data_IF_440943288682
#
_entry.id   IF_440943288682
#
_cell.length_a   1.000
_cell.length_b   1.000
_cell.length_c   1.000
_cell.angle_alpha   90.00
_cell.angle_beta   90.00
_cell.angle_gamma   90.00
#
_symmetry.space_group_name_H-M   'P 1'
#
loop_
_entity.id
_entity.type
_entity.pdbx_description
1 polymer ?
#
# COMPACT_ATOMS: atom_id res chain seq x y z
N UNK A 1 29.79 25.31 -2.09
CA UNK A 1 30.58 25.19 -1.20
C UNK A 1 29.88 23.76 -0.41
N UNK A 2 28.95 23.22 -0.50
CA UNK A 2 28.27 21.85 -0.10
C UNK A 2 29.17 20.72 0.49
N UNK A 3 30.15 20.56 -1.27
CA UNK A 3 31.47 19.30 -1.08
C UNK A 3 32.19 19.55 0.18
N UNK A 4 33.09 20.76 0.30
CA UNK A 4 34.28 20.57 1.10
C UNK A 4 33.38 20.17 2.64
N UNK A 5 32.46 20.80 3.04
CA UNK A 5 31.55 20.31 4.21
C UNK A 5 31.23 19.08 4.79
N UNK A 6 30.92 17.92 3.50
CA UNK A 6 30.29 16.84 3.53
C UNK A 6 32.37 15.95 3.65
N UNK A 7 33.03 16.32 3.01
CA UNK A 7 34.55 15.78 2.99
C UNK A 7 35.17 16.19 4.26
N UNK A 8 35.09 17.24 5.05
CA UNK A 8 35.42 17.07 6.40
C UNK A 8 34.71 16.14 7.35
N UNK A 9 33.23 16.11 7.22
CA UNK A 9 32.49 15.56 8.34
C UNK A 9 33.21 13.64 8.16
N UNK A 10 33.57 13.47 7.15
CA UNK A 10 33.80 12.04 6.82
C UNK A 10 35.50 11.97 7.49
N UNK A 11 36.16 12.99 7.70
CA UNK A 11 37.32 12.91 8.33
C UNK A 11 37.52 13.21 9.41
N UNK A 12 36.20 13.74 10.25
CA UNK A 12 35.97 14.37 11.59
C UNK A 12 35.51 12.74 11.99
N UNK A 13 35.21 12.03 11.83
CA UNK A 13 34.59 10.93 12.88
C UNK A 13 35.67 9.98 12.76
N UNK A 14 36.89 10.31 12.38
CA UNK A 14 38.39 9.43 12.40
C UNK A 14 39.18 9.45 13.74
N UNK A 15 38.71 11.23 14.10
CA UNK A 15 40.06 11.43 15.63
C UNK A 15 39.95 10.98 16.73
N UNK A 16 38.52 10.56 17.06
CA UNK A 16 38.15 10.15 18.82
C UNK A 16 38.76 8.48 18.56
N UNK A 17 39.43 8.04 18.10
CA UNK A 17 40.27 6.52 18.19
C UNK A 17 41.96 6.33 18.33
N UNK A 18 42.45 7.36 18.85
CA UNK A 18 43.90 6.90 19.15
C UNK A 18 44.62 8.09 20.01
N UNK A 19 44.73 8.39 21.67
CA UNK A 19 45.43 8.76 22.10
C UNK A 19 44.91 9.26 23.21
N UNK A 20 45.71 8.72 24.58
CA UNK A 20 45.74 9.11 26.05
C UNK A 20 44.72 9.84 26.88
N UNK A 21 44.53 9.36 27.82
CA UNK A 21 44.41 9.83 29.30
C UNK A 21 43.99 11.50 29.53
N UNK A 22 42.67 11.80 28.96
CA UNK A 22 42.03 12.66 30.05
C UNK A 22 40.41 12.31 30.19
N UNK A 23 40.10 12.26 31.44
CA UNK A 23 38.72 12.52 31.92
C UNK A 23 38.03 13.22 31.49
N UNK A 24 37.46 13.26 30.12
CA UNK A 24 36.46 13.93 29.42
C UNK A 24 34.89 13.18 29.42
N UNK A 25 34.21 14.04 29.82
CA UNK A 25 32.79 13.73 30.40
C UNK A 25 32.18 13.05 29.04
N UNK A 26 31.63 12.02 28.93
CA UNK A 26 30.76 12.21 27.30
C UNK A 26 29.90 13.27 27.24
N UNK A 27 30.33 14.12 25.73
CA UNK A 27 29.59 14.96 25.82
C UNK A 27 27.93 14.59 25.71
N UNK A 28 27.03 15.15 26.18
CA UNK A 28 25.48 14.82 26.41
C UNK A 28 25.36 15.04 24.56
N UNK A 29 24.93 13.89 23.73
CA UNK A 29 24.72 14.23 22.51
C UNK A 29 23.48 15.07 22.59
N UNK A 30 23.33 16.37 21.74
CA UNK A 30 23.06 17.65 21.73
C UNK A 30 21.41 16.73 21.39
N UNK A 31 20.67 17.79 22.13
CA UNK A 31 18.77 17.71 22.41
C UNK A 31 18.19 17.11 20.80
N UNK A 32 19.32 17.68 19.10
CA UNK A 32 18.63 17.68 17.90
C UNK A 32 19.09 15.99 17.39
N UNK A 33 20.39 15.83 17.83
CA UNK A 33 21.04 14.84 17.45
C UNK A 33 19.92 13.29 18.01
N UNK A 34 19.75 13.69 19.19
CA UNK A 34 18.66 12.97 20.16
C UNK A 34 17.27 12.65 19.17
N UNK A 35 16.54 13.71 19.15
CA UNK A 35 15.22 13.66 18.08
C UNK A 35 15.56 13.00 16.92
N UNK A 36 16.68 13.56 16.40
CA UNK A 36 16.57 12.68 14.87
C UNK A 36 16.33 11.18 14.82
N UNK A 37 17.38 10.81 15.96
CA UNK A 37 17.68 9.22 15.91
C UNK A 37 16.47 8.73 16.84
N UNK A 38 15.37 9.50 17.54
CA UNK A 38 14.36 8.45 18.10
C UNK A 38 13.07 9.09 16.70
N UNK A 39 13.46 9.79 15.79
CA UNK A 39 12.64 10.04 14.96
C UNK A 39 12.44 8.83 13.85
N UNK A 40 13.64 8.17 13.73
CA UNK A 40 14.71 7.52 12.91
C UNK A 40 13.90 5.71 13.19
N UNK A 41 13.72 5.74 14.79
CA UNK A 41 13.04 4.32 15.19
C UNK A 41 12.10 4.41 15.15
N UNK A 42 11.25 5.32 15.50
CA UNK A 42 9.76 5.65 15.16
C UNK A 42 9.13 5.41 13.89
N UNK A 43 9.68 5.94 13.58
CA UNK A 43 9.06 5.51 11.47
C UNK A 43 9.04 4.44 10.94
N UNK A 44 10.56 3.65 11.46
CA UNK A 44 11.18 2.59 11.08
C UNK A 44 10.21 1.58 11.62
N UNK A 45 9.58 1.79 12.95
CA UNK A 45 9.10 0.62 14.04
C UNK A 45 7.27 0.29 14.02
N UNK A 46 7.35 2.15 13.35
CA UNK A 46 5.67 2.10 12.83
C UNK A 46 5.69 1.68 11.22
N UNK A 47 6.38 1.56 10.22
CA UNK A 47 6.24 1.15 9.35
C UNK A 47 6.12 -0.48 9.33
N UNK A 48 7.21 -0.81 9.91
CA UNK A 48 7.11 -2.47 10.45
C UNK A 48 5.72 -2.59 11.00
N UNK A 49 5.17 -2.06 12.25
CA UNK A 49 4.00 -2.28 13.18
C UNK A 49 2.95 -2.41 11.45
N UNK A 50 2.91 -1.58 10.96
CA UNK A 50 1.96 -1.51 9.95
C UNK A 50 1.71 -3.06 9.34
N UNK A 51 3.01 -3.00 8.24
CA UNK A 51 3.31 -4.74 7.58
C UNK A 51 2.82 -5.57 8.36
N UNK A 52 3.14 -5.43 9.60
CA UNK A 52 2.71 -6.67 10.31
C UNK A 52 1.26 -7.02 10.66
N UNK A 53 0.59 -6.10 10.71
CA UNK A 53 -0.93 -6.14 10.63
C UNK A 53 -1.61 -7.27 9.36
N UNK A 54 -0.83 -6.47 8.23
CA UNK A 54 -1.15 -7.04 7.20
C UNK A 54 -0.95 -8.79 6.55
N UNK A 55 -1.82 -9.31 6.41
CA UNK A 55 -1.70 -10.88 6.05
C UNK A 55 -0.92 -11.13 5.07
N UNK A 56 0.21 -11.90 4.51
CA UNK A 56 1.22 -12.33 3.67
C UNK A 56 0.52 -11.91 2.55
N UNK A 57 -0.54 -12.32 1.88
CA UNK A 57 -1.11 -12.38 0.68
C UNK A 57 -1.50 -11.07 0.24
N UNK A 58 -1.83 -9.92 0.88
CA UNK A 58 -2.49 -8.87 0.41
C UNK A 58 -1.14 -7.81 0.62
N UNK A 59 0.19 -8.17 1.06
CA UNK A 59 0.88 -6.78 1.25
C UNK A 59 1.40 -6.78 -0.15
N UNK A 60 2.03 -5.79 -0.45
CA UNK A 60 2.87 -5.28 -1.50
C UNK A 60 4.73 -5.81 -0.65
N UNK A 61 4.38 -6.63 -2.20
CA UNK A 61 6.31 -7.79 -2.03
C UNK A 61 7.39 -6.36 -2.22
N UNK A 62 7.57 -4.80 -2.59
CA UNK A 62 8.72 -4.18 -2.70
C UNK A 62 8.68 -3.41 -1.51
N UNK A 63 7.34 -3.66 -1.01
CA UNK A 63 7.91 -2.64 0.30
C UNK A 63 7.85 -3.19 1.41
N UNK A 64 7.22 -4.88 1.19
CA UNK A 64 8.02 -5.54 2.35
C UNK A 64 9.74 -6.01 2.17
N UNK A 65 9.92 -6.28 0.86
CA UNK A 65 11.15 -6.43 0.69
C UNK A 65 12.26 -5.43 1.17
N UNK A 66 12.10 -4.08 0.85
CA UNK A 66 12.53 -2.87 1.33
C UNK A 66 12.85 -2.68 2.97
N UNK A 67 11.58 -2.94 3.30
CA UNK A 67 11.69 -2.91 5.05
C UNK A 67 12.58 -4.20 5.62
N UNK A 68 12.46 -5.30 4.86
CA UNK A 68 13.03 -6.43 5.22
C UNK A 68 14.47 -5.99 5.22
N UNK A 69 14.83 -5.39 4.58
CA UNK A 69 16.30 -5.19 3.80
C UNK A 69 16.74 -3.66 4.55
N UNK A 70 16.18 -2.81 5.31
CA UNK A 70 15.83 -1.96 6.06
C UNK A 70 16.58 -2.29 7.68
N UNK A 71 15.88 -3.32 8.40
CA UNK A 71 16.08 -4.30 9.40
C UNK A 71 17.14 -4.86 9.25
N UNK A 72 17.46 -5.65 8.28
CA UNK A 72 18.32 -6.48 8.53
C UNK A 72 19.76 -5.79 8.42
N UNK A 73 19.91 -4.30 7.65
CA UNK A 73 21.03 -3.55 7.93
C UNK A 73 20.79 -3.05 9.17
N UNK A 74 19.57 -2.63 9.53
CA UNK A 74 19.84 -1.98 10.94
C UNK A 74 20.66 -3.31 12.07
N UNK A 75 19.99 -4.14 12.18
CA UNK A 75 20.52 -5.29 12.69
C UNK A 75 22.13 -5.76 12.35
N UNK A 76 22.86 -5.19 11.40
CA UNK A 76 23.91 -5.70 11.35
C UNK A 76 25.11 -4.51 11.50
N UNK A 77 24.12 -3.09 12.06
CA UNK A 77 25.44 -1.88 12.30
C UNK A 77 25.57 -0.87 10.91
N UNK A 78 25.02 -1.86 9.99
CA UNK A 78 25.41 -1.18 8.62
C UNK A 78 24.33 0.30 8.16
N UNK A 79 23.46 0.38 8.75
CA UNK A 79 22.19 1.57 8.68
C UNK A 79 23.12 2.59 9.40
N UNK A 80 23.28 3.81 8.21
CA UNK A 80 23.51 5.11 9.16
C UNK A 80 22.65 6.60 8.34
N UNK A 81 22.62 7.39 9.09
CA UNK A 81 21.93 8.64 9.19
C UNK A 81 23.23 9.44 9.18
N UNK A 82 23.00 10.40 7.81
CA UNK A 82 23.26 12.13 8.36
C UNK A 82 22.32 13.25 8.33
N UNK A 83 22.85 14.18 9.35
CA UNK A 83 21.33 15.29 9.28
C UNK A 83 22.33 16.13 9.10
N UNK A 84 21.60 16.94 7.68
CA UNK A 84 22.11 17.92 7.63
C UNK A 84 21.58 19.03 7.77
N UNK A 85 20.81 19.78 8.38
CA UNK A 85 19.65 20.40 9.46
C UNK A 85 18.17 20.39 8.71
N UNK A 86 17.64 20.83 7.55
CA UNK A 86 16.45 20.72 6.87
C UNK A 86 16.41 19.38 6.25
N UNK A 87 17.13 18.84 5.83
CA UNK A 87 17.41 16.95 5.07
C UNK A 87 18.16 16.67 5.81
N UNK A 88 18.04 14.93 6.03
CA UNK A 88 18.41 13.98 6.57
C UNK A 88 18.42 12.90 5.27
N UNK A 89 19.60 12.55 5.58
CA UNK A 89 19.98 11.00 4.31
C UNK A 89 20.52 9.61 5.48
N UNK A 90 19.79 8.81 4.81
CA UNK A 90 19.89 7.72 5.28
C UNK A 90 20.61 6.64 4.38
N UNK A 91 21.68 5.72 3.98
CA UNK A 91 22.55 5.30 3.38
C UNK A 91 22.67 4.09 4.50
N UNK A 92 23.52 3.25 3.31
CA UNK A 92 24.60 1.57 3.61
C UNK A 92 25.89 1.85 4.07
N UNK A 93 26.52 1.53 4.86
CA UNK A 93 27.79 1.54 5.26
C UNK A 93 28.25 0.05 5.16
N UNK A 94 29.57 -0.06 4.59
CA UNK A 94 29.88 -1.48 4.33
C UNK A 94 29.66 -2.08 5.36
N UNK A 95 30.78 -1.56 6.85
CA UNK A 95 30.73 -2.27 7.73
C UNK A 95 30.42 -1.60 8.58
N UNK A 96 30.05 -2.39 10.29
CA UNK A 96 29.33 -1.81 11.61
C UNK A 96 30.74 -0.67 11.79
N UNK A 97 30.12 0.28 12.37
CA UNK A 97 31.00 1.18 13.54
C UNK A 97 32.14 0.73 14.05
N UNK A 98 31.10 -0.06 15.00
CA UNK A 98 32.48 -1.22 15.66
C UNK A 98 32.92 -2.39 15.34
N UNK A 99 33.30 -2.74 14.49
CA UNK A 99 33.95 -3.15 13.22
C UNK A 99 35.41 -2.22 13.39
N UNK A 100 36.61 -3.55 13.44
CA UNK A 100 37.82 -3.33 13.96
C UNK A 100 38.43 -3.79 13.11
N UNK A 101 37.70 -4.94 12.02
CA UNK A 101 38.70 -5.23 10.76
C UNK A 101 39.41 -4.21 10.05
N UNK A 102 40.70 -4.41 10.02
CA UNK A 102 41.27 -3.56 8.83
C UNK A 102 41.09 -3.66 7.66
N UNK A 103 39.86 -4.19 6.49
CA UNK A 103 39.13 -3.86 5.54
C UNK A 103 38.54 -2.70 6.03
N UNK A 104 37.50 -2.49 7.49
CA UNK A 104 37.10 -1.49 7.95
C UNK A 104 37.72 0.05 8.26
N UNK A 105 38.86 -0.21 8.35
CA UNK A 105 39.73 0.96 8.77
C UNK A 105 40.89 1.79 7.84
N UNK A 106 41.41 1.24 6.94
CA UNK A 106 42.27 1.08 5.98
C UNK A 106 41.31 2.27 5.50
N UNK A 107 41.97 3.35 4.82
CA UNK A 107 41.68 4.12 4.32
C UNK A 107 41.24 4.16 2.09
N UNK A 108 42.23 3.28 1.93
CA UNK A 108 42.11 3.13 0.60
C UNK A 108 40.72 2.23 0.22
N UNK A 109 40.33 1.00 1.01
CA UNK A 109 39.45 0.54 0.89
C UNK A 109 37.76 0.64 1.07
N UNK A 110 37.87 2.21 1.21
CA UNK A 110 37.06 2.97 1.88
C UNK A 110 35.86 3.16 0.82
N UNK A 111 35.12 3.23 0.10
CA UNK A 111 34.39 3.41 -0.95
C UNK A 111 34.59 5.31 -1.46
N UNK A 112 34.23 5.30 -2.79
CA UNK A 112 35.00 6.34 -3.43
C UNK A 112 33.53 6.91 -3.15
N UNK A 113 34.01 8.62 -3.44
CA UNK A 113 32.77 9.57 -3.15
C UNK A 113 31.92 9.85 -4.56
N UNK A 114 32.57 9.01 -5.44
CA UNK A 114 31.76 8.66 -6.59
C UNK A 114 30.32 7.54 -6.53
N UNK A 115 30.76 6.41 -5.53
CA UNK A 115 29.85 5.07 -5.56
C UNK A 115 28.79 5.70 -4.49
N UNK A 116 29.33 6.70 -3.97
CA UNK A 116 28.28 7.37 -2.84
C UNK A 116 26.75 7.24 -2.91
N UNK A 117 26.35 8.19 -3.91
CA UNK A 117 25.29 8.11 -4.29
C UNK A 117 23.70 6.96 -4.79
N UNK A 118 24.94 5.79 -4.73
CA UNK A 118 24.37 4.46 -5.32
C UNK A 118 24.02 4.13 -3.79
N UNK A 119 24.63 4.35 -2.70
CA UNK A 119 24.60 3.65 -1.54
C UNK A 119 23.18 4.45 -0.21
N UNK A 120 22.21 5.58 -1.18
CA UNK A 120 21.54 6.15 -0.42
C UNK A 120 20.30 5.35 -0.35
N UNK A 121 19.37 5.12 0.12
CA UNK A 121 18.23 4.55 1.04
C UNK A 121 17.46 5.51 0.69
N UNK A 122 17.00 6.07 1.28
CA UNK A 122 16.49 7.54 1.84
C UNK A 122 16.62 8.55 1.79
N UNK A 123 15.75 9.28 1.43
CA UNK A 123 15.96 10.96 1.59
C UNK A 123 14.73 11.47 3.00
N UNK A 124 15.56 12.08 4.30
CA UNK A 124 14.25 12.79 4.56
C UNK A 124 14.64 14.36 4.44
N UNK A 125 13.24 14.89 4.16
CA UNK A 125 13.08 16.05 4.46
C UNK A 125 11.79 16.40 5.16
N UNK A 126 11.43 17.46 6.14
CA UNK A 126 11.07 18.33 7.24
C UNK A 126 10.37 17.28 8.03
N UNK A 127 11.28 16.16 8.52
CA UNK A 127 10.89 15.42 9.37
C UNK A 127 10.21 14.42 8.98
N UNK A 128 9.88 14.08 7.79
CA UNK A 128 9.79 12.79 7.01
C UNK A 128 10.40 12.03 5.75
N UNK A 129 10.45 10.70 5.89
CA UNK A 129 11.39 10.13 4.87
C UNK A 129 10.35 9.70 3.56
N UNK A 130 11.05 10.41 2.20
CA UNK A 130 10.10 10.14 1.28
C UNK A 130 10.42 9.13 0.81
N UNK A 131 11.37 8.15 0.19
CA UNK A 131 10.97 6.79 -0.25
C UNK A 131 10.48 6.20 0.89
N UNK A 132 10.92 5.92 1.99
CA UNK A 132 9.88 4.64 2.64
C UNK A 132 8.35 5.49 2.99
N UNK A 133 8.39 6.71 2.67
CA UNK A 133 6.69 7.10 2.57
C UNK A 133 6.23 6.78 1.43
N UNK A 134 6.83 6.64 0.43
CA UNK A 134 6.20 6.91 -0.88
C UNK A 134 6.06 4.96 -1.08
N UNK A 135 7.18 4.25 -0.21
CA UNK A 135 6.93 2.82 -0.77
C UNK A 135 5.42 2.51 0.37
N UNK A 136 5.77 3.08 1.15
CA UNK A 136 4.81 2.38 2.76
C UNK A 136 3.17 2.96 1.87
N UNK A 137 2.70 3.49 1.20
CA UNK A 137 1.63 4.52 0.62
C UNK A 137 0.46 3.63 0.02
N UNK A 138 1.15 2.58 -0.83
CA UNK A 138 0.36 1.09 -1.14
C UNK A 138 0.42 0.37 -0.94
N UNK A 139 1.32 0.11 0.87
CA UNK A 139 1.90 -1.68 1.33
C UNK A 139 0.85 -2.31 1.44
N UNK A 140 -0.41 -2.44 1.16
CA UNK A 140 -2.10 -3.43 1.56
C UNK A 140 -2.30 -3.50 -0.17
N UNK A 141 -1.51 -2.78 -1.03
CA UNK A 141 -2.17 -3.72 -2.48
C UNK A 141 -0.82 -4.57 -3.05
N UNK A 142 -1.57 -5.74 -3.33
CA UNK A 142 -0.28 -7.02 -4.14
C UNK A 142 -0.70 -6.88 -5.47
N UNK A 143 0.02 -6.30 -6.25
CA UNK A 143 -0.08 -6.36 -7.67
C UNK A 143 0.02 -7.69 -8.34
N UNK A 144 1.06 -8.86 -7.80
CA UNK A 144 0.61 -10.04 -8.55
C UNK A 144 -0.67 -10.58 -8.28
N UNK A 145 -1.67 -10.74 -7.40
CA UNK A 145 -3.01 -10.86 -7.54
C UNK A 145 -3.71 -11.04 -8.55
N UNK A 146 -3.50 -9.00 -9.18
CA UNK A 146 -4.37 -8.85 -10.50
C UNK A 146 -3.84 -8.74 -11.43
N UNK A 147 -2.90 -10.01 -11.45
CA UNK A 147 -1.73 -9.89 -12.73
C UNK A 147 -3.07 -11.12 -14.17
N UNK A 148 -3.85 -11.60 -13.41
CA UNK A 148 -4.84 -12.75 -14.20
C UNK A 148 -5.94 -11.71 -15.15
N UNK A 149 -6.09 -10.48 -14.72
CA UNK A 149 -6.97 -9.30 -15.05
C UNK A 149 -6.54 -8.97 -16.36
N UNK A 150 -7.16 -8.68 -17.22
CA UNK A 150 -6.87 -7.88 -18.54
C UNK A 150 -6.61 -6.49 -18.09
N UNK A 151 -5.75 -5.57 -18.86
CA UNK A 151 -5.25 -4.29 -18.38
C UNK A 151 -5.81 -3.10 -17.54
N UNK A 152 -7.25 -2.87 -18.56
CA UNK A 152 -8.12 -1.92 -17.85
C UNK A 152 -8.77 -2.46 -16.54
N UNK A 153 -8.78 -3.38 -16.08
CA UNK A 153 -9.31 -3.85 -14.97
C UNK A 153 -7.91 -3.75 -13.77
N UNK A 154 -6.47 -3.14 -14.26
CA UNK A 154 -5.73 -3.57 -13.05
C UNK A 154 -5.67 -2.20 -12.99
N UNK A 155 -5.31 -0.88 -13.34
CA UNK A 155 -5.74 0.57 -12.87
C UNK A 155 -7.06 0.77 -12.40
N UNK A 156 -6.71 1.39 -11.42
CA UNK A 156 -7.61 1.77 -10.16
C UNK A 156 -7.13 3.52 -10.60
N UNK A 157 -8.19 4.43 -10.77
CA UNK A 157 -8.38 5.96 -10.67
C UNK A 157 -8.80 6.26 -9.26
N UNK A 158 -7.92 7.54 -9.12
CA UNK A 158 -8.67 8.49 -7.98
C UNK A 158 -10.28 8.46 -7.62
N UNK A 159 -10.88 8.98 -8.50
CA UNK A 159 -12.44 9.15 -8.63
C UNK A 159 -13.01 7.53 -8.84
N UNK A 160 -12.36 5.97 -8.93
CA UNK A 160 -13.05 4.78 -8.30
C UNK A 160 -13.05 4.59 -7.40
N UNK A 161 -11.88 5.11 -6.46
CA UNK A 161 -11.61 5.16 -4.75
C UNK A 161 -12.95 5.72 -4.11
N UNK A 162 -13.62 6.69 -4.79
CA UNK A 162 -14.84 7.38 -4.19
C UNK A 162 -16.23 6.76 -4.19
N UNK A 163 -16.86 6.28 -3.13
CA UNK A 163 -18.16 5.33 -3.00
C UNK A 163 -19.41 5.77 -3.30
N UNK A 164 -18.88 7.36 -3.44
CA UNK A 164 -20.31 8.52 -3.58
C UNK A 164 -21.80 8.05 -5.06
N UNK A 165 -20.45 7.78 -6.15
CA UNK A 165 -21.44 7.64 -7.31
C UNK A 165 -21.94 6.38 -7.19
N UNK A 166 -20.89 5.08 -6.79
CA UNK A 166 -21.39 3.88 -6.31
C UNK A 166 -22.60 3.73 -5.72
N UNK A 167 -22.39 4.49 -4.07
CA UNK A 167 -23.78 4.77 -3.48
C UNK A 167 -25.49 4.92 -3.79
N UNK A 168 -24.62 6.15 -5.20
CA UNK A 168 -25.96 6.55 -6.01
C UNK A 168 -26.57 5.64 -7.12
N UNK A 169 -25.40 4.91 -7.59
CA UNK A 169 -26.13 4.44 -8.62
C UNK A 169 -27.26 2.96 -8.02
N UNK A 170 -26.49 2.53 -6.84
CA UNK A 170 -26.94 1.28 -5.88
C UNK A 170 -28.52 1.66 -5.51
N UNK A 171 -28.44 3.30 -5.15
CA UNK A 171 -29.69 3.06 -4.85
C UNK A 171 -31.08 3.93 -5.86
N UNK A 172 -30.21 4.12 -6.90
CA UNK A 172 -31.39 3.87 -8.43
C UNK A 172 -31.71 2.56 -9.10
N UNK A 173 -31.29 1.89 -8.18
CA UNK A 173 -31.43 0.23 -8.87
C UNK A 173 -32.68 -0.28 -7.92
N UNK A 174 -33.25 0.59 -6.67
CA UNK A 174 -34.40 0.31 -6.23
C UNK A 174 -35.91 1.60 -6.84
N UNK A 175 -35.49 1.97 -7.85
CA UNK A 175 -36.05 3.27 -8.25
C UNK A 175 -37.37 2.27 -9.08
N UNK A 176 -38.66 2.24 -8.48
CA UNK A 176 -39.47 1.61 -9.47
C UNK A 176 -40.06 1.82 -10.63
N UNK A 177 -39.81 0.85 -11.42
CA UNK A 177 -40.04 0.41 -13.34
C UNK A 177 -41.78 1.29 -13.13
N UNK A 178 -41.10 2.63 -13.88
CA UNK A 178 -42.69 3.20 -14.32
C UNK A 178 -42.81 2.83 -15.90
N UNK A 179 -43.96 2.19 -16.00
CA UNK A 179 -44.68 1.10 -16.75
C UNK A 179 -45.12 2.53 -17.36
N UNK A 180 -45.53 2.85 -18.84
CA UNK A 180 -46.42 3.52 -19.72
C UNK A 180 -48.03 3.00 -20.15
N UNK A 181 -48.62 3.93 -20.11
CA UNK A 181 -50.57 3.16 -19.92
C UNK A 181 -50.23 2.09 -21.15
N UNK A 182 -50.01 2.39 -22.29
CA UNK A 182 -49.91 1.17 -23.31
C UNK A 182 -49.49 -0.21 -22.75
N UNK A 183 -48.15 0.08 -21.80
CA UNK A 183 -47.80 -1.34 -21.09
C UNK A 183 -48.40 -2.02 -20.43
N UNK A 184 -49.22 -1.19 -19.38
CA UNK A 184 -50.05 -1.49 -18.36
C UNK A 184 -51.12 -1.97 -19.36
N UNK A 185 -52.09 -1.49 -20.10
CA UNK A 185 -53.06 -2.36 -20.93
C UNK A 185 -52.64 -3.15 -21.94
N UNK A 186 -51.17 -3.22 -22.50
CA UNK A 186 -51.05 -4.63 -23.16
C UNK A 186 -50.88 -5.37 -21.95
N UNK A 187 -50.51 -5.74 -20.81
CA UNK A 187 -50.07 -6.76 -19.92
C UNK A 187 -51.84 -6.86 -19.48
N UNK A 188 -52.82 -5.86 -19.18
CA UNK A 188 -54.09 -6.06 -18.78
C UNK A 188 -55.11 -6.85 -19.91
N UNK A 189 -54.61 -6.55 -20.74
CA UNK A 189 -55.44 -7.28 -22.01
C UNK A 189 -54.77 -8.73 -22.44
N UNK A 190 -53.60 -9.01 -21.92
CA UNK A 190 -53.03 -10.41 -22.14
C UNK A 190 -53.51 -11.52 -20.83
N UNK A 191 -53.49 -10.98 -20.15
CA UNK A 191 -54.69 -11.28 -18.73
C UNK A 191 -56.10 -11.65 -19.01
N UNK A 192 -56.62 -10.91 -19.42
CA UNK A 192 -57.73 -10.81 -20.15
C UNK A 192 -58.24 -12.34 -20.99
N UNK A 193 -57.12 -12.21 -21.98
CA UNK A 193 -57.19 -13.25 -23.15
C UNK A 193 -56.92 -15.02 -22.60
N UNK A 194 -55.95 -14.51 -21.67
CA UNK A 194 -55.50 -16.23 -20.91
C UNK A 194 -56.86 -16.01 -19.75
N UNK A 195 -57.27 -15.34 -19.05
CA UNK A 195 -58.50 -15.89 -18.71
C UNK A 195 -59.79 -16.56 -19.52
N UNK A 196 -60.12 -15.94 -20.82
CA UNK A 196 -61.52 -16.02 -21.32
C UNK A 196 -60.72 -17.35 -21.98
N UNK A 197 -59.91 -17.60 -22.38
CA UNK A 197 -58.96 -19.22 -22.58
C UNK A 197 -59.07 -20.20 -21.63
N UNK A 198 -59.27 -19.75 -20.33
CA UNK A 198 -58.94 -20.80 -19.18
C UNK A 198 -60.45 -20.95 -19.02
N UNK A 199 -61.38 -20.11 -19.19
CA UNK A 199 -63.11 -20.45 -19.21
C UNK A 199 -63.33 -21.07 -20.21
N UNK A 200 -63.12 -20.59 -21.76
CA UNK A 200 -63.57 -21.60 -22.33
C UNK A 200 -62.74 -23.45 -22.63
N UNK A 201 -62.09 -23.43 -22.04
CA UNK A 201 -61.38 -24.58 -21.71
C UNK A 201 -62.14 -25.29 -20.94
N UNK A 202 -62.29 -24.41 -19.50
CA UNK A 202 -63.56 -25.19 -18.75
C UNK A 202 -64.85 -25.39 -19.01
N UNK A 203 -65.46 -24.89 -19.64
CA UNK A 203 -66.67 -24.81 -20.20
C UNK A 203 -66.57 -25.92 -21.29
N UNK A 204 -65.54 -26.20 -22.34
CA UNK A 204 -65.60 -27.63 -23.40
C UNK A 204 -65.17 -28.53 -22.43
N UNK A 205 -63.96 -28.85 -21.39
CA UNK A 205 -64.25 -30.00 -20.37
C UNK A 205 -66.05 -30.25 -20.13
N UNK A 206 -66.63 -29.40 -19.35
CA UNK A 206 -67.97 -29.45 -18.90
C UNK A 206 -69.01 -30.06 -20.03
N UNK A 207 -68.62 -29.37 -21.03
CA UNK A 207 -70.16 -30.03 -22.03
C UNK A 207 -69.71 -31.11 -22.76
N UNK A 208 -68.04 -31.63 -23.22
CA UNK A 208 -67.41 -33.07 -23.35
C UNK A 208 -67.91 -33.49 -21.88
N UNK A 209 -68.40 -33.63 -20.18
CA UNK A 209 -68.75 -34.71 -19.43
C UNK A 209 -70.59 -34.29 -19.38
N UNK A 210 -70.91 -33.73 -19.68
CA UNK A 210 -72.23 -33.29 -20.36
C UNK A 210 -72.62 -34.96 -21.01
N UNK A 211 -72.16 -34.63 -22.44
CA UNK A 211 -72.42 -35.76 -23.82
C UNK A 211 -71.79 -36.98 -23.28
N UNK A 212 -71.04 -36.96 -22.94
CA UNK A 212 -70.50 -38.40 -21.99
C UNK A 212 -71.98 -38.94 -21.26
N UNK A 213 -72.41 -37.97 -20.24
CA UNK A 213 -73.35 -38.79 -19.20
C UNK A 213 -74.43 -39.05 -20.14
N UNK A 214 -75.04 -37.97 -21.74
CA UNK A 214 -76.46 -38.64 -22.15
C UNK A 214 -75.85 -40.12 -23.16
N UNK A 215 -74.66 -40.19 -23.26
CA UNK A 215 -74.24 -40.93 -24.23
C UNK A 215 -74.18 -42.79 -23.54
N UNK A 216 -74.35 -42.25 -22.07
CA UNK A 216 -73.85 -43.26 -21.14
C UNK A 216 -75.40 -43.98 -20.63
N UNK A 217 -76.44 -43.23 -20.72
CA UNK A 217 -78.12 -43.76 -20.30
C UNK A 217 -78.44 -44.35 -21.66
#
# INVERSE_FOLDING_TARGET
MATASLKRFWTRGRREAGGEGTNAAPAKPGVWVRLGAWARALLQDYASGTLLLLAPATRNRDSGSFLQRLLWLRGRGCLRHVNLGLFSLLYEAPFDGQASLYRARCRYLQPRWVDFPGRILDVGFVGRWWVLGARMRDCDINHDEFLHLPPHLRVVGPHQLHSEANERLFDEKYKAVVLTDDQVDQALWEEQVLQKEKKDKVTLRQAESLVQSEVAG
#
